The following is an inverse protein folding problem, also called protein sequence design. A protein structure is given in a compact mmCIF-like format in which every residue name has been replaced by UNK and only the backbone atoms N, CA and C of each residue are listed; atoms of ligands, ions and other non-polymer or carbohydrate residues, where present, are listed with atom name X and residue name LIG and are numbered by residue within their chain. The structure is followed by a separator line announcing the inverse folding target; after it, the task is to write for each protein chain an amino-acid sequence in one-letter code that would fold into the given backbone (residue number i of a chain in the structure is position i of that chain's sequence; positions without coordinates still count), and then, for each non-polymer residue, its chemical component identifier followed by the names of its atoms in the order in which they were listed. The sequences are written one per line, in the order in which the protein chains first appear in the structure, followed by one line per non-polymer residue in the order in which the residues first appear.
data_IF_654262674298
#
_entry.id   IF_654262674298
#
_cell.length_a   1.000
_cell.length_b   1.000
_cell.length_c   1.000
_cell.angle_alpha   90.00
_cell.angle_beta   90.00
_cell.angle_gamma   90.00
#
_symmetry.space_group_name_H-M   'P 1'
#
loop_
_entity.id
_entity.type
_entity.pdbx_description
1 polymer ?
#
# COMPACT_ATOMS: atom_id res chain seq x y z
N UNK A 1 -36.00 -7.92 -11.14
CA UNK A 1 -35.92 -8.79 -11.42
C UNK A 1 -36.44 -9.45 -12.91
N UNK A 2 -35.39 -9.13 -13.77
CA UNK A 2 -34.98 -9.03 -15.50
C UNK A 2 -34.95 -10.52 -15.71
N UNK A 3 -34.83 -11.65 -14.96
CA UNK A 3 -34.73 -12.85 -15.42
C UNK A 3 -36.39 -12.67 -15.49
N UNK A 4 -37.05 -12.96 -13.98
CA UNK A 4 -38.25 -13.49 -14.08
C UNK A 4 -39.02 -12.77 -15.27
N UNK A 5 -38.46 -11.42 -15.45
CA UNK A 5 -39.94 -10.87 -16.39
C UNK A 5 -39.66 -11.19 -18.20
N UNK A 6 -38.25 -11.65 -18.51
CA UNK A 6 -38.13 -12.44 -19.43
C UNK A 6 -38.40 -14.00 -19.62
N UNK A 7 -38.48 -14.55 -18.23
CA UNK A 7 -39.14 -15.84 -18.51
C UNK A 7 -40.35 -15.77 -18.60
N UNK A 8 -41.87 -14.21 -17.86
CA UNK A 8 -43.06 -14.18 -18.57
C UNK A 8 -43.21 -14.15 -19.67
N UNK A 9 -42.51 -13.35 -20.07
CA UNK A 9 -42.37 -13.51 -21.54
C UNK A 9 -42.49 -13.68 -22.99
N UNK A 10 -41.97 -14.49 -22.75
CA UNK A 10 -41.47 -15.75 -23.20
C UNK A 10 -42.04 -17.28 -23.09
N UNK A 11 -41.90 -17.28 -22.15
CA UNK A 11 -43.37 -18.72 -21.94
C UNK A 11 -44.75 -18.56 -22.68
N UNK A 12 -45.32 -18.33 -22.25
CA UNK A 12 -46.96 -17.89 -23.11
C UNK A 12 -46.17 -17.94 -24.96
N UNK A 13 -45.53 -17.55 -25.36
CA UNK A 13 -44.74 -17.49 -26.83
C UNK A 13 -44.51 -19.20 -27.00
N UNK A 14 -43.51 -19.66 -26.05
CA UNK A 14 -43.35 -21.07 -26.30
C UNK A 14 -44.53 -21.81 -26.29
N UNK A 15 -45.98 -21.56 -25.37
CA UNK A 15 -46.79 -22.43 -25.18
C UNK A 15 -47.82 -22.64 -26.13
N UNK A 16 -47.35 -21.09 -27.05
CA UNK A 16 -48.39 -21.18 -28.04
C UNK A 16 -47.48 -21.63 -29.38
N UNK A 17 -46.49 -21.35 -29.13
CA UNK A 17 -45.55 -22.34 -30.46
C UNK A 17 -45.75 -23.80 -30.15
N UNK A 18 -46.02 -24.37 -29.05
CA UNK A 18 -46.22 -25.65 -28.74
C UNK A 18 -47.48 -26.76 -29.36
N UNK A 19 -48.81 -25.69 -29.18
CA UNK A 19 -50.35 -25.48 -29.60
C UNK A 19 -50.42 -26.08 -30.53
N UNK A 20 -49.79 -24.72 -31.73
CA UNK A 20 -49.52 -24.78 -32.77
C UNK A 20 -49.20 -25.63 -33.88
N UNK A 21 -47.74 -26.64 -33.25
CA UNK A 21 -47.08 -27.21 -33.91
C UNK A 21 -48.11 -28.65 -33.00
N UNK A 22 -48.56 -29.02 -32.66
CA UNK A 22 -49.60 -30.34 -32.42
C UNK A 22 -50.76 -30.21 -33.50
N UNK A 23 -51.10 -29.20 -33.83
CA UNK A 23 -52.23 -28.89 -34.61
C UNK A 23 -51.87 -28.93 -35.91
N UNK A 24 -50.65 -28.52 -36.31
CA UNK A 24 -49.86 -28.45 -37.87
C UNK A 24 -50.17 -30.40 -37.99
N UNK A 25 -49.10 -30.92 -36.69
CA UNK A 25 -48.86 -32.37 -36.50
C UNK A 25 -50.37 -33.03 -37.48
N UNK A 26 -51.67 -33.29 -36.58
CA UNK A 26 -52.46 -33.08 -37.16
C UNK A 26 -52.57 -33.09 -38.41
N UNK A 27 -52.85 -31.87 -39.00
CA UNK A 27 -52.84 -31.81 -40.66
C UNK A 27 -52.22 -32.23 -41.03
N UNK A 28 -50.44 -32.63 -40.87
CA UNK A 28 -49.40 -33.44 -41.75
C UNK A 28 -50.41 -35.21 -41.87
N UNK A 29 -50.91 -35.49 -40.77
CA UNK A 29 -51.48 -36.70 -40.68
C UNK A 29 -52.79 -36.78 -41.62
N UNK A 30 -53.45 -35.66 -41.30
CA UNK A 30 -54.25 -35.77 -42.62
C UNK A 30 -54.08 -35.69 -44.38
N UNK A 31 -53.08 -35.15 -44.29
CA UNK A 31 -52.30 -35.17 -45.68
C UNK A 31 -51.26 -36.47 -46.16
N UNK A 32 -51.36 -36.70 -44.65
CA UNK A 32 -49.84 -38.39 -45.34
C UNK A 32 -50.57 -38.85 -46.61
N UNK A 33 -51.72 -39.09 -46.96
CA UNK A 33 -51.69 -39.75 -48.61
C UNK A 33 -53.03 -39.00 -49.51
N UNK A 34 -52.07 -37.67 -49.59
CA UNK A 34 -52.98 -36.91 -50.58
C UNK A 34 -51.52 -35.92 -51.23
N UNK A 35 -52.08 -36.20 -52.42
CA UNK A 35 -51.33 -35.51 -53.51
C UNK A 35 -51.12 -34.02 -53.41
N UNK A 36 -49.96 -33.58 -54.26
CA UNK A 36 -49.55 -32.14 -53.57
C UNK A 36 -50.67 -31.59 -54.19
N UNK A 37 -50.75 -31.66 -55.51
CA UNK A 37 -51.85 -30.88 -56.02
C UNK A 37 -53.43 -30.54 -55.89
N UNK A 38 -53.79 -31.87 -54.76
CA UNK A 38 -54.95 -31.95 -54.19
C UNK A 38 -55.03 -31.11 -52.98
N UNK A 39 -53.67 -31.28 -51.96
CA UNK A 39 -53.36 -30.39 -51.14
C UNK A 39 -53.62 -29.07 -51.63
N UNK A 40 -52.97 -28.27 -52.33
CA UNK A 40 -53.48 -26.91 -52.37
C UNK A 40 -54.62 -26.54 -52.57
N UNK A 41 -56.13 -27.24 -52.86
CA UNK A 41 -57.22 -26.60 -53.97
C UNK A 41 -58.03 -27.22 -51.87
N UNK A 42 -57.58 -27.19 -50.97
CA UNK A 42 -57.87 -27.36 -49.71
C UNK A 42 -57.89 -26.28 -48.83
N UNK A 43 -59.24 -25.67 -48.08
CA UNK A 43 -58.94 -25.10 -46.88
C UNK A 43 -58.12 -25.24 -45.79
N UNK A 44 -57.96 -26.22 -45.79
CA UNK A 44 -57.20 -27.01 -44.76
C UNK A 44 -55.31 -27.11 -44.81
N UNK A 45 -55.21 -26.38 -46.29
CA UNK A 45 -53.49 -26.10 -46.66
C UNK A 45 -53.22 -24.73 -46.79
N UNK A 46 -54.56 -23.97 -46.72
CA UNK A 46 -54.24 -22.49 -46.62
C UNK A 46 -54.19 -22.09 -44.92
N UNK A 47 -55.02 -23.17 -43.95
CA UNK A 47 -54.74 -23.10 -42.55
C UNK A 47 -53.30 -23.67 -42.24
N UNK A 48 -52.67 -24.80 -42.70
CA UNK A 48 -51.92 -24.91 -42.62
C UNK A 48 -50.64 -24.29 -42.88
N UNK A 49 -50.47 -23.34 -44.15
CA UNK A 49 -49.54 -22.39 -43.87
C UNK A 49 -49.68 -20.97 -43.62
N UNK A 50 -50.96 -20.62 -43.20
CA UNK A 50 -51.32 -19.46 -41.65
C UNK A 50 -50.29 -20.27 -40.33
N UNK A 51 -50.35 -21.42 -39.94
CA UNK A 51 -49.63 -21.47 -38.91
C UNK A 51 -48.34 -21.63 -38.99
N UNK A 52 -47.81 -22.45 -39.84
CA UNK A 52 -46.57 -21.97 -40.45
C UNK A 52 -45.78 -20.78 -39.96
N UNK A 53 -46.61 -20.10 -40.84
CA UNK A 53 -46.25 -18.33 -40.69
C UNK A 53 -46.36 -18.05 -39.89
N UNK A 54 -47.81 -18.06 -38.72
CA UNK A 54 -47.51 -17.44 -37.13
C UNK A 54 -46.32 -18.04 -36.18
N UNK A 55 -46.30 -20.09 -36.21
CA UNK A 55 -44.95 -20.60 -35.66
C UNK A 55 -43.55 -19.78 -35.86
N UNK A 56 -43.44 -19.44 -37.15
CA UNK A 56 -42.45 -18.52 -37.91
C UNK A 56 -42.09 -17.47 -37.44
N UNK A 57 -43.29 -16.41 -37.07
CA UNK A 57 -43.24 -15.18 -36.40
C UNK A 57 -43.27 -15.24 -35.11
N UNK A 58 -43.91 -16.33 -34.38
CA UNK A 58 -43.67 -16.24 -32.80
C UNK A 58 -42.08 -16.82 -32.13
N UNK A 59 -41.61 -17.47 -33.12
CA UNK A 59 -40.43 -18.54 -32.90
C UNK A 59 -39.50 -17.04 -32.80
N UNK A 60 -39.29 -16.09 -34.26
CA UNK A 60 -38.76 -15.09 -34.25
C UNK A 60 -38.64 -14.12 -33.10
N UNK A 61 -40.12 -13.76 -32.55
CA UNK A 61 -40.39 -12.36 -31.33
C UNK A 61 -39.46 -13.75 -29.90
N UNK A 62 -39.54 -14.87 -29.96
CA UNK A 62 -39.42 -15.69 -28.62
C UNK A 62 -38.39 -15.56 -28.52
N UNK A 63 -37.21 -15.34 -29.82
CA UNK A 63 -35.87 -15.79 -30.22
C UNK A 63 -35.25 -13.83 -29.29
N UNK A 64 -36.08 -13.26 -30.12
CA UNK A 64 -35.23 -12.05 -29.66
C UNK A 64 -35.76 -11.34 -28.23
N UNK A 65 -36.24 -12.03 -27.38
CA UNK A 65 -35.85 -12.13 -25.96
C UNK A 65 -34.61 -13.01 -25.57
N UNK A 66 -33.45 -12.29 -25.17
CA UNK A 66 -32.37 -12.73 -24.74
C UNK A 66 -32.78 -13.26 -23.46
N UNK A 67 -31.95 -14.59 -23.10
CA UNK A 67 -32.24 -14.95 -21.92
C UNK A 67 -31.18 -14.13 -20.66
N UNK A 68 -30.09 -13.93 -21.05
CA UNK A 68 -29.47 -12.67 -20.09
C UNK A 68 -28.92 -11.63 -21.00
N UNK A 69 -29.07 -10.70 -20.61
CA UNK A 69 -28.79 -9.43 -21.25
C UNK A 69 -27.38 -8.76 -20.11
N UNK A 70 -26.63 -7.97 -20.91
CA UNK A 70 -25.32 -7.66 -20.66
C UNK A 70 -25.37 -6.87 -18.60
N UNK A 71 -26.86 -6.35 -18.87
CA UNK A 71 -27.32 -5.43 -17.88
C UNK A 71 -27.73 -6.40 -16.67
N UNK A 72 -27.72 -7.84 -16.87
CA UNK A 72 -28.21 -8.35 -15.90
C UNK A 72 -27.04 -9.54 -15.32
N UNK A 73 -25.55 -9.08 -15.85
CA UNK A 73 -24.39 -9.72 -15.53
C UNK A 73 -23.85 -8.78 -14.52
N UNK A 74 -23.70 -9.67 -13.34
CA UNK A 74 -22.76 -8.96 -12.54
C UNK A 74 -21.92 -9.52 -12.44
N UNK A 75 -20.54 -8.69 -12.47
CA UNK A 75 -19.15 -8.71 -12.27
C UNK A 75 -18.85 -8.87 -10.50
N UNK A 76 -17.97 -9.83 -10.27
CA UNK A 76 -17.16 -9.12 -9.29
C UNK A 76 -16.17 -8.52 -9.81
N UNK A 77 -16.21 -6.95 -8.87
CA UNK A 77 -15.31 -6.47 -9.19
C UNK A 77 -14.15 -6.18 -7.71
N UNK A 78 -13.31 -6.34 -8.23
CA UNK A 78 -11.82 -6.73 -7.12
C UNK A 78 -11.02 -5.55 -7.03
N UNK A 79 -11.28 -4.34 -5.79
CA UNK A 79 -10.75 -3.68 -5.75
C UNK A 79 -9.69 -4.31 -4.93
N UNK A 80 -8.53 -3.78 -5.23
CA UNK A 80 -7.23 -3.82 -4.00
C UNK A 80 -7.16 -2.85 -2.87
N UNK A 81 -7.87 -2.82 -1.74
CA UNK A 81 -7.50 -1.74 -0.87
C UNK A 81 -5.94 -1.81 -0.48
N UNK A 82 -5.25 -0.84 -0.28
CA UNK A 82 -4.47 -0.95 0.05
C UNK A 82 -3.85 -1.55 1.69
N UNK A 83 -3.35 -2.84 1.95
CA UNK A 83 -3.57 -3.07 3.23
C UNK A 83 -2.33 -2.10 4.30
N UNK A 84 -2.82 -1.55 5.12
CA UNK A 84 -1.72 -1.14 6.46
C UNK A 84 -0.29 -2.15 6.20
N UNK A 85 0.87 -1.02 5.85
CA UNK A 85 2.29 -1.91 6.46
C UNK A 85 2.00 -2.36 8.00
N UNK A 86 2.25 -3.43 7.91
CA UNK A 86 2.05 -4.13 9.64
C UNK A 86 3.51 -4.28 9.52
N UNK A 87 4.63 -3.98 9.09
CA UNK A 87 6.09 -4.21 9.44
C UNK A 87 6.91 -2.54 9.60
N UNK A 88 7.47 -2.51 10.20
CA UNK A 88 8.41 -1.54 10.96
C UNK A 88 10.11 -1.74 11.03
N UNK A 89 10.89 -1.05 10.23
CA UNK A 89 12.29 -0.71 10.44
C UNK A 89 12.79 0.39 11.53
N UNK A 90 13.41 0.60 12.93
CA UNK A 90 13.92 1.86 13.44
C UNK A 90 15.24 1.60 13.41
N UNK A 91 15.74 2.69 12.22
CA UNK A 91 17.29 2.83 12.54
C UNK A 91 17.74 3.53 13.35
N UNK A 92 18.47 3.15 14.35
CA UNK A 92 19.21 3.92 15.41
C UNK A 92 20.39 4.14 15.19
N UNK A 93 21.02 5.79 15.40
CA UNK A 93 22.17 6.11 14.40
C UNK A 93 23.14 7.15 15.92
N UNK A 94 23.80 6.60 16.55
CA UNK A 94 24.76 7.38 17.59
C UNK A 94 25.99 7.42 17.38
N UNK A 95 26.10 8.85 17.84
CA UNK A 95 27.38 9.88 17.70
C UNK A 95 28.21 8.43 18.30
N UNK A 96 29.86 8.15 18.38
CA UNK A 96 30.68 7.25 19.03
C UNK A 96 31.65 7.73 18.99
N UNK A 97 31.93 9.27 19.12
CA UNK A 97 33.17 10.45 19.25
C UNK A 97 33.59 10.59 20.57
N UNK A 98 35.02 10.76 20.43
CA UNK A 98 35.36 10.85 22.17
C UNK A 98 34.56 11.68 23.53
N UNK A 99 33.91 12.70 22.84
CA UNK A 99 32.86 13.77 23.46
C UNK A 99 31.82 13.17 24.25
N UNK A 100 31.62 12.02 23.47
CA UNK A 100 29.76 11.16 24.01
C UNK A 100 30.63 9.81 25.24
N UNK A 101 30.42 10.92 26.48
CA UNK A 101 30.22 10.41 27.48
C UNK A 101 29.65 8.72 27.57
N UNK A 102 29.71 8.07 28.75
CA UNK A 102 29.02 6.93 28.82
C UNK A 102 27.70 7.85 29.08
N UNK A 103 27.63 8.34 30.14
CA UNK A 103 26.55 8.93 30.96
C UNK A 103 25.74 9.46 29.35
N UNK A 104 25.99 10.23 28.22
CA UNK A 104 25.43 10.52 27.19
C UNK A 104 25.03 9.25 26.46
N UNK A 105 25.67 8.19 26.60
CA UNK A 105 25.20 6.96 25.69
C UNK A 105 23.85 6.17 26.52
N UNK A 106 24.26 6.79 27.78
CA UNK A 106 22.69 5.76 28.73
C UNK A 106 21.76 6.75 28.51
N UNK A 107 21.86 7.90 28.40
CA UNK A 107 20.55 8.78 27.99
C UNK A 107 19.87 8.21 26.58
N UNK A 108 20.97 8.31 25.85
CA UNK A 108 20.39 8.05 24.05
C UNK A 108 19.82 6.86 24.55
N UNK A 109 20.33 5.47 24.83
CA UNK A 109 20.06 4.35 25.23
C UNK A 109 18.60 4.27 25.57
N UNK A 110 18.36 4.49 27.37
CA UNK A 110 16.94 5.14 26.87
C UNK A 110 15.92 5.48 26.42
N UNK A 111 16.17 6.68 25.98
CA UNK A 111 15.02 6.99 24.86
C UNK A 111 15.02 6.18 23.36
N UNK A 112 16.04 5.24 22.88
CA UNK A 112 16.65 4.15 21.64
C UNK A 112 15.03 3.07 22.16
N UNK A 113 15.40 2.35 23.79
CA UNK A 113 14.49 1.64 24.27
C UNK A 113 13.30 2.11 24.32
N UNK A 114 12.90 3.18 24.61
CA UNK A 114 11.16 3.41 24.89
C UNK A 114 10.55 3.92 23.47
N UNK A 115 11.11 4.54 22.68
CA UNK A 115 10.82 4.45 20.84
C UNK A 115 10.81 2.95 20.38
N UNK A 116 11.73 2.12 20.38
CA UNK A 116 11.67 0.85 20.32
C UNK A 116 10.25 0.14 20.61
N UNK A 117 10.01 0.25 22.09
CA UNK A 117 8.83 -0.08 22.75
C UNK A 117 7.22 0.43 22.35
N UNK A 118 7.80 1.24 21.82
CA UNK A 118 6.74 2.09 21.44
C UNK A 118 6.36 1.91 20.23
N UNK A 119 6.84 1.52 18.96
CA UNK A 119 6.99 0.99 17.33
C UNK A 119 6.51 -0.51 17.49
N UNK A 120 7.03 -1.13 18.71
CA UNK A 120 6.98 -2.69 18.51
C UNK A 120 5.62 -2.92 19.58
N UNK A 121 4.83 -1.71 19.88
CA UNK A 121 3.51 -2.12 19.95
C UNK A 121 2.23 -1.75 19.06
N UNK A 122 2.89 -1.36 17.97
CA UNK A 122 2.26 -0.78 16.61
C UNK A 122 2.25 -1.63 15.78
N UNK A 123 3.16 -2.18 15.72
CA UNK A 123 3.75 -3.02 14.41
C UNK A 123 3.89 -4.34 14.69
N UNK A 124 3.59 -5.72 14.10
CA UNK A 124 3.86 -7.16 14.35
C UNK A 124 4.98 -7.34 13.95
N UNK A 125 5.93 -6.97 13.39
CA UNK A 125 7.33 -7.35 12.96
C UNK A 125 7.89 -6.06 13.15
N UNK A 126 8.95 -5.88 13.85
CA UNK A 126 9.59 -4.45 14.17
C UNK A 126 11.63 -5.02 13.84
N UNK A 127 12.58 -4.62 12.85
CA UNK A 127 13.52 -4.29 12.77
C UNK A 127 14.22 -3.20 13.57
N UNK A 128 15.51 -3.59 14.30
CA UNK A 128 16.04 -2.87 14.40
C UNK A 128 17.64 -2.81 13.82
N UNK A 129 18.16 -1.46 13.20
CA UNK A 129 19.21 -1.67 12.49
C UNK A 129 20.50 -0.60 13.75
N UNK A 130 21.08 -1.07 14.24
CA UNK A 130 22.55 -0.10 14.99
C UNK A 130 23.53 0.64 13.73
N UNK A 131 23.15 2.20 13.78
CA UNK A 131 24.78 2.81 12.93
C UNK A 131 25.24 3.76 14.29
N UNK A 132 26.80 3.52 14.07
CA UNK A 132 27.44 4.19 14.88
C UNK A 132 28.04 4.76 14.06
N UNK A 133 28.63 6.47 13.91
CA UNK A 133 29.16 6.96 13.74
C UNK A 133 30.45 7.75 13.91
N UNK A 134 31.47 7.85 14.11
CA UNK A 134 32.68 8.87 14.26
C UNK A 134 32.67 9.85 12.42
N UNK A 135 34.12 9.49 12.52
CA UNK A 135 34.68 10.29 10.85
C UNK A 135 34.03 9.27 10.18
N UNK A 136 33.48 8.08 9.95
CA UNK A 136 32.86 7.04 9.01
C UNK A 136 31.82 5.88 9.92
N UNK A 137 30.98 6.18 9.04
CA UNK A 137 29.18 5.29 9.75
C UNK A 137 29.98 4.07 9.79
N UNK A 138 29.21 2.80 10.66
CA UNK A 138 29.17 1.42 10.30
C UNK A 138 27.91 1.17 10.93
N UNK A 139 27.34 -0.33 10.18
CA UNK A 139 26.11 -0.76 10.75
C UNK A 139 26.96 -1.93 12.06
N UNK A 140 26.38 -2.49 13.20
CA UNK A 140 27.10 -2.79 13.86
C UNK A 140 25.68 -3.59 15.02
N UNK A 141 26.43 -4.23 15.48
CA UNK A 141 25.52 -4.85 17.20
C UNK A 141 24.64 -4.11 18.35
N UNK A 142 23.97 -4.83 18.52
CA UNK A 142 23.12 -3.51 19.93
C UNK A 142 24.75 -3.82 20.50
N UNK A 143 25.29 -4.50 21.16
CA UNK A 143 26.52 -4.67 22.02
C UNK A 143 27.37 -3.29 21.59
N UNK A 144 28.12 -3.72 20.12
CA UNK A 144 28.89 -2.63 19.87
C UNK A 144 28.07 -1.57 19.91
N UNK A 145 26.75 -1.15 19.88
CA UNK A 145 26.23 0.22 19.43
C UNK A 145 26.16 1.07 21.00
N UNK A 146 26.18 0.37 22.21
CA UNK A 146 26.53 1.04 23.02
C UNK A 146 27.86 1.07 23.83
N UNK A 147 28.75 -0.03 23.69
CA UNK A 147 29.60 -0.13 24.45
C UNK A 147 31.21 -0.31 23.76
N UNK A 148 30.76 0.46 22.52
CA UNK A 148 31.92 0.65 22.03
C UNK A 148 32.51 2.10 22.17
N UNK A 149 33.88 2.46 22.37
CA UNK A 149 34.50 3.95 22.21
C UNK A 149 35.16 3.91 20.72
N UNK A 150 35.28 4.78 20.27
CA UNK A 150 35.94 5.65 19.21
C UNK A 150 36.79 6.44 19.34
N UNK A 151 38.05 7.09 18.38
CA UNK A 151 38.38 8.22 18.61
C UNK A 151 38.69 8.79 17.67
N UNK A 152 38.43 9.99 17.34
CA UNK A 152 37.92 10.34 16.10
C UNK A 152 37.24 12.09 15.94
N UNK A 153 36.86 12.53 14.57
CA UNK A 153 36.12 13.69 14.51
C UNK A 153 34.86 13.34 14.36
N UNK A 154 33.60 14.14 14.14
CA UNK A 154 32.69 13.55 13.76
C UNK A 154 31.96 14.31 12.53
N UNK A 155 31.48 12.98 11.06
CA UNK A 155 31.05 13.21 10.02
C UNK A 155 29.53 12.92 10.14
N UNK A 156 28.73 13.56 10.12
CA UNK A 156 27.32 13.00 10.45
C UNK A 156 26.44 12.48 9.47
N UNK A 157 27.00 13.16 8.02
CA UNK A 157 26.29 12.91 6.83
C UNK A 157 26.61 11.38 6.24
N UNK A 158 27.82 10.97 6.92
CA UNK A 158 28.31 9.54 6.95
C UNK A 158 27.63 8.34 7.30
N UNK A 159 26.75 9.05 7.99
CA UNK A 159 25.83 7.37 8.83
C UNK A 159 24.20 7.85 8.19
N UNK A 160 24.47 9.11 7.40
CA UNK A 160 22.78 8.81 6.68
C UNK A 160 23.01 8.85 5.41
N UNK A 161 23.96 8.54 4.81
CA UNK A 161 24.56 7.96 3.83
C UNK A 161 24.06 6.08 3.32
N UNK A 162 25.23 5.50 5.10
CA UNK A 162 24.89 4.28 5.10
C UNK A 162 23.49 3.94 5.40
N UNK A 163 22.74 4.87 5.82
CA UNK A 163 21.10 4.86 6.04
C UNK A 163 20.55 4.33 4.87
N UNK A 164 20.45 5.51 3.78
CA UNK A 164 20.44 5.63 2.55
C UNK A 164 20.66 3.67 2.13
N UNK A 165 21.61 3.89 1.57
CA UNK A 165 22.18 2.77 1.39
C UNK A 165 21.59 1.15 1.95
N UNK A 166 21.37 1.27 3.00
CA UNK A 166 20.41 0.16 3.41
C UNK A 166 18.69 -0.12 3.83
N UNK A 167 18.70 1.25 3.22
CA UNK A 167 17.03 1.33 3.30
C UNK A 167 17.02 1.02 1.77
N UNK A 168 17.45 1.47 0.65
CA UNK A 168 17.63 0.87 -0.66
C UNK A 168 17.14 -0.64 -0.63
N UNK A 169 18.79 -1.07 -0.02
CA UNK A 169 18.87 -2.50 -0.28
C UNK A 169 18.19 -3.42 -0.02
N UNK A 170 17.55 -3.14 1.62
CA UNK A 170 16.96 -4.37 2.45
C UNK A 170 15.63 -3.65 2.89
N UNK A 171 15.30 -2.25 2.66
CA UNK A 171 14.12 -1.64 3.31
C UNK A 171 13.17 -0.71 2.53
N UNK A 172 12.38 -1.33 1.50
CA UNK A 172 11.42 -0.94 0.55
C UNK A 172 10.57 0.22 1.18
N UNK A 173 10.22 1.61 0.91
CA UNK A 173 9.40 2.26 1.93
C UNK A 173 8.14 1.91 1.05
N UNK A 174 7.76 1.28 0.15
CA UNK A 174 6.69 0.44 -0.09
C UNK A 174 5.96 -0.54 0.74
N UNK A 175 6.56 -1.55 1.70
CA UNK A 175 6.82 -2.58 2.25
C UNK A 175 7.40 -2.55 3.88
N UNK A 176 8.31 -1.24 4.21
CA UNK A 176 8.44 -0.95 5.80
C UNK A 176 7.95 0.14 5.61
N UNK A 177 7.57 0.52 6.94
CA UNK A 177 7.23 2.28 7.60
C UNK A 177 8.78 2.01 8.53
N UNK A 178 9.19 3.14 7.73
CA UNK A 178 11.00 3.68 8.35
C UNK A 178 10.60 4.44 9.34
N UNK A 179 11.51 4.34 10.09
CA UNK A 179 11.67 5.38 11.45
C UNK A 179 13.31 5.75 11.25
N UNK A 180 13.60 6.56 11.81
CA UNK A 180 15.17 7.33 11.71
C UNK A 180 15.10 7.64 13.90
N UNK A 181 16.10 7.64 14.31
CA UNK A 181 16.49 7.80 15.63
C UNK A 181 18.03 8.54 15.87
N UNK A 182 18.06 9.83 16.22
CA UNK A 182 19.62 10.10 16.05
C UNK A 182 20.07 10.52 17.72
N UNK A 183 21.17 10.07 18.22
CA UNK A 183 21.53 10.88 18.98
C UNK A 183 22.70 11.15 19.13
N UNK A 184 23.42 12.33 19.44
CA UNK A 184 24.63 12.65 19.15
C UNK A 184 24.70 13.71 20.97
N UNK A 185 26.06 14.49 20.93
CA UNK A 185 26.47 15.77 22.03
C UNK A 185 26.37 17.04 21.09
N UNK A 186 25.96 17.11 19.83
CA UNK A 186 25.73 17.83 18.92
C UNK A 186 26.83 18.90 18.30
N UNK A 187 28.09 17.82 18.70
CA UNK A 187 28.95 18.42 17.67
C UNK A 187 28.90 17.71 16.23
N UNK A 188 29.12 18.52 15.18
CA UNK A 188 29.71 18.21 13.49
C UNK A 188 30.42 19.26 12.55
N UNK A 189 30.95 18.58 11.71
CA UNK A 189 32.39 19.24 10.93
C UNK A 189 31.28 21.00 10.41
N UNK A 190 31.65 21.74 10.75
CA UNK A 190 30.93 22.94 9.54
C UNK A 190 30.72 22.66 8.43
N UNK A 191 31.96 21.71 7.31
CA UNK A 191 31.61 21.63 6.44
C UNK A 191 31.04 20.63 6.07
N UNK A 192 30.06 19.45 7.14
CA UNK A 192 29.13 18.68 6.67
C UNK A 192 27.97 18.79 6.46
N UNK A 193 27.70 20.08 7.36
CA UNK A 193 26.22 20.51 7.75
C UNK A 193 25.46 20.51 6.50
N UNK A 194 26.00 21.44 5.47
CA UNK A 194 25.33 21.51 3.81
C UNK A 194 24.94 20.50 3.36
N UNK A 195 26.03 18.80 2.94
CA UNK A 195 26.02 17.73 2.71
C UNK A 195 24.78 17.34 3.71
N UNK A 196 25.07 17.08 4.54
CA UNK A 196 23.94 16.37 6.07
C UNK A 196 22.94 17.21 5.74
N UNK A 197 22.40 18.27 5.95
CA UNK A 197 20.73 19.02 5.33
C UNK A 197 20.50 18.14 3.95
N UNK A 198 21.49 18.18 3.07
CA UNK A 198 20.65 17.54 1.44
C UNK A 198 20.31 16.24 1.64
N UNK A 199 21.53 15.41 2.37
CA UNK A 199 21.32 13.95 3.01
C UNK A 199 19.44 13.93 3.17
N UNK A 200 19.64 14.52 4.21
CA UNK A 200 18.38 14.54 5.30
C UNK A 200 16.55 14.76 4.78
N UNK A 201 16.65 15.81 4.07
CA UNK A 201 15.91 16.13 3.03
C UNK A 201 15.29 16.17 2.02
N UNK A 202 16.44 15.71 0.92
CA UNK A 202 16.03 14.72 -0.17
C UNK A 202 15.76 13.12 0.43
N UNK A 203 16.54 12.46 1.07
CA UNK A 203 16.69 10.96 0.52
C UNK A 203 15.74 10.52 1.76
N UNK A 204 15.91 10.79 3.14
CA UNK A 204 15.66 10.07 4.12
C UNK A 204 14.48 10.93 4.98
N UNK A 205 14.17 12.21 4.95
CA UNK A 205 12.98 12.52 5.45
C UNK A 205 11.68 12.22 4.78
N UNK A 206 11.60 12.38 3.14
CA UNK A 206 10.76 12.17 2.04
C UNK A 206 10.50 10.15 2.54
N UNK A 207 11.05 9.48 2.72
CA UNK A 207 10.78 7.64 3.37
C UNK A 207 10.54 7.45 4.37
N UNK A 208 10.76 8.52 5.14
CA UNK A 208 10.77 7.91 6.49
C UNK A 208 9.28 8.59 7.54
N UNK A 209 8.57 7.30 8.19
CA UNK A 209 7.53 8.23 8.95
C UNK A 209 7.72 9.46 9.79
N UNK A 210 8.96 8.91 10.72
CA UNK A 210 9.17 10.01 11.40
C UNK A 210 10.88 10.10 11.64
N UNK A 211 10.98 10.60 12.19
CA UNK A 211 12.98 11.38 12.57
C UNK A 211 12.63 12.09 13.50
N UNK A 212 13.21 11.25 14.70
CA UNK A 212 13.76 11.55 15.76
C UNK A 212 15.32 12.26 16.11
N UNK A 213 15.29 13.32 16.55
CA UNK A 213 16.94 14.08 16.86
C UNK A 213 17.00 14.20 18.73
N UNK A 214 18.04 13.52 19.10
CA UNK A 214 18.26 13.90 20.15
C UNK A 214 19.05 14.34 20.80
N UNK A 215 19.80 15.89 21.18
CA UNK A 215 20.94 16.05 21.47
C UNK A 215 21.03 15.78 23.16
N UNK A 216 22.00 15.00 23.62
CA UNK A 216 22.47 14.47 25.03
C UNK A 216 23.73 15.52 25.56
N UNK A 217 23.26 16.05 26.78
CA UNK A 217 23.92 16.41 27.29
C UNK A 217 23.98 17.87 27.80
N UNK A 218 24.37 18.20 28.69
CA UNK A 218 24.67 19.78 29.29
C UNK A 218 24.78 20.95 28.22
N UNK A 219 23.45 21.62 28.31
CA UNK A 219 23.24 23.11 27.65
C UNK A 219 24.63 23.91 27.60
N UNK A 220 25.30 23.53 26.08
CA UNK A 220 27.06 24.31 26.44
C UNK A 220 26.31 26.45 26.06
N UNK A 221 26.70 26.94 26.97
CA UNK A 221 26.18 28.49 27.05
C UNK A 221 27.92 28.92 26.66
N UNK A 222 28.33 29.34 25.64
CA UNK A 222 29.61 29.78 25.17
C UNK A 222 29.57 30.47 23.61
N UNK A 223 30.72 31.30 23.64
CA UNK A 223 31.35 31.89 22.05
C UNK A 223 31.34 30.80 21.28
N UNK A 224 31.65 29.36 21.80
CA UNK A 224 32.23 28.38 20.66
C UNK A 224 31.08 27.08 20.24
N UNK A 225 30.28 28.08 19.66
CA UNK A 225 29.12 27.29 18.64
C UNK A 225 30.00 26.68 17.21
N UNK A 226 30.62 25.76 17.61
CA UNK A 226 31.09 25.10 16.25
C UNK A 226 30.23 24.00 16.15
N UNK A 227 29.29 24.22 15.16
CA UNK A 227 28.80 22.72 14.73
C UNK A 227 27.08 22.66 15.96
N UNK A 228 26.93 23.65 16.07
CA UNK A 228 25.52 23.43 16.65
C UNK A 228 24.11 22.54 15.83
N UNK A 229 24.63 21.37 15.62
CA UNK A 229 23.46 20.33 14.91
C UNK A 229 22.02 20.59 15.29
N UNK A 230 21.70 21.22 16.43
CA UNK A 230 20.33 21.30 17.00
C UNK A 230 19.62 22.11 16.46
N UNK A 231 20.68 23.90 15.96
CA UNK A 231 20.15 24.35 15.49
C UNK A 231 19.84 24.19 13.71
N UNK A 232 20.46 23.42 13.08
CA UNK A 232 19.97 23.05 11.44
C UNK A 232 19.19 22.03 11.55
N UNK A 233 19.13 21.55 12.57
CA UNK A 233 17.59 20.61 12.27
C UNK A 233 16.12 20.87 13.23
N UNK A 234 16.54 22.01 14.28
CA UNK A 234 15.01 22.84 14.29
C UNK A 234 14.97 23.60 12.87
N UNK A 235 15.79 24.02 11.80
CA UNK A 235 15.33 24.66 10.41
C UNK A 235 14.83 23.97 9.43
N UNK A 236 15.19 22.61 9.82
CA UNK A 236 14.72 21.61 9.54
C UNK A 236 12.95 21.01 9.20
N UNK A 237 12.62 20.94 11.00
CA UNK A 237 11.63 20.92 11.42
C UNK A 237 10.67 21.95 11.24
N UNK A 238 10.99 23.00 11.01
CA UNK A 238 10.27 23.99 10.22
C UNK A 238 9.29 23.75 9.24
N UNK A 239 10.45 22.90 8.25
CA UNK A 239 9.91 22.78 6.92
C UNK A 239 8.98 21.22 6.69
N UNK A 240 9.32 20.21 7.60
CA UNK A 240 9.14 18.63 7.70
C UNK A 240 8.44 18.55 8.69
N UNK A 241 6.92 17.97 8.48
CA UNK A 241 5.82 18.05 9.74
C UNK A 241 6.45 16.13 10.36
N UNK A 242 7.44 15.69 9.90
CA UNK A 242 7.94 14.06 10.22
C UNK A 242 9.23 13.89 10.82
N UNK A 243 9.65 15.46 11.48
CA UNK A 243 10.88 15.51 11.96
C UNK A 243 10.48 15.96 13.62
N UNK A 244 10.91 15.94 14.58
CA UNK A 244 11.23 16.04 16.07
C UNK A 244 12.71 16.10 16.48
N UNK A 245 12.82 17.19 17.34
CA UNK A 245 14.28 17.55 17.79
C UNK A 245 14.10 17.85 19.24
N UNK A 246 15.21 17.27 19.80
CA UNK A 246 14.68 17.52 21.84
C UNK A 246 16.04 17.58 22.45
N UNK A 247 16.34 18.33 23.45
CA UNK A 247 17.49 18.43 24.26
C UNK A 247 17.16 17.44 25.13
N UNK A 248 18.61 16.87 25.58
CA UNK A 248 18.18 15.66 26.71
C UNK A 248 19.33 15.93 27.60
N UNK A 249 18.94 16.88 29.13
CA UNK A 249 20.29 16.83 29.84
C UNK A 249 20.56 15.29 31.11
N UNK A 250 19.25 15.05 31.63
CA UNK A 250 19.15 14.01 32.26
C UNK A 250 17.82 13.38 31.82
N UNK A 251 17.23 12.27 32.55
CA UNK A 251 16.73 11.01 32.71
C UNK A 251 15.34 11.82 32.82
N UNK A 252 14.94 12.38 33.31
CA UNK A 252 13.80 13.35 33.70
C UNK A 252 13.15 13.87 32.26
N UNK A 253 14.06 14.23 31.40
CA UNK A 253 13.86 14.96 29.85
C UNK A 253 13.78 13.92 28.83
N UNK A 254 13.27 12.82 29.47
CA UNK A 254 13.10 11.70 28.11
C UNK A 254 11.50 11.14 29.09
#
# INVERSE_FOLDING_TARGET
NSIGRKIALKTPKLRKIRELQEELDNLDKFFYKTTKEQKEATEEWVRYQEIEEEIRKLRIRANAISFVDPVDLRYNNFSKKPAPISQAVVFFIMDVSASMSQQHKDLAKRFFMLLNLFVSRKYKKVECIFIRHHIQAKECTEDDFFNNKENGGTIVSSAFKLAKEIINDRYSPNEWNIYVSQASDGDNWDNDNEELLNVLSKDILPVTQYFSYIQVGPKRHGYYNSGNLLQEYVKLEANHKNIITKHIEDTTDI
#
